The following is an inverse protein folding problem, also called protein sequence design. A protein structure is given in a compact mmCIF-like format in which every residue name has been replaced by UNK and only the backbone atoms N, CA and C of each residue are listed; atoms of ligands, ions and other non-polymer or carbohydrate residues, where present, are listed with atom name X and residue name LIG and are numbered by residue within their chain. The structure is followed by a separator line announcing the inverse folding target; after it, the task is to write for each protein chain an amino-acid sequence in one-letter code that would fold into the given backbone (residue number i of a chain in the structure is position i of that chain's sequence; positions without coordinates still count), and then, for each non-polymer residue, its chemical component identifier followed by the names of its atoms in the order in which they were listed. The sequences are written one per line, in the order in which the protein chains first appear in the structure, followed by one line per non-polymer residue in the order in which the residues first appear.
data_IF_577833131567
#
_entry.id   IF_577833131567
#
_cell.length_a   1.000
_cell.length_b   1.000
_cell.length_c   1.000
_cell.angle_alpha   90.00
_cell.angle_beta   90.00
_cell.angle_gamma   90.00
#
_symmetry.space_group_name_H-M   'P 1'
#
loop_
_entity.id
_entity.type
_entity.pdbx_description
1 polymer ?
#
# COMPACT_ATOMS: atom_id res chain seq x y z
N UNK A 1 38.22 -21.49 1.32
CA UNK A 1 39.56 -21.26 0.02
C UNK A 1 38.81 -22.41 -0.78
N UNK A 2 38.58 -22.06 -1.88
CA UNK A 2 38.48 -22.27 -3.10
C UNK A 2 37.59 -21.24 -4.56
N UNK A 3 39.23 -21.55 -5.07
CA UNK A 3 39.58 -21.46 -6.43
C UNK A 3 38.33 -20.49 -7.48
N UNK A 4 39.23 -18.96 -7.15
CA UNK A 4 39.02 -17.96 -8.92
C UNK A 4 40.66 -18.18 -9.66
N UNK A 5 40.20 -18.85 -10.45
CA UNK A 5 41.16 -19.05 -12.04
C UNK A 5 40.55 -18.54 -12.77
N UNK A 6 40.85 -17.78 -14.18
CA UNK A 6 40.06 -17.99 -15.11
C UNK A 6 39.63 -15.99 -15.58
N UNK A 7 40.22 -15.42 -15.94
CA UNK A 7 39.56 -14.24 -16.39
C UNK A 7 40.46 -14.37 -17.54
N UNK A 8 38.86 -14.70 -18.99
CA UNK A 8 39.84 -14.68 -20.30
C UNK A 8 39.53 -13.40 -21.03
N UNK A 9 40.56 -12.95 -21.56
CA UNK A 9 40.05 -11.60 -22.11
C UNK A 9 39.81 -11.58 -23.71
N UNK A 10 39.02 -11.01 -24.05
CA UNK A 10 38.02 -10.85 -24.87
C UNK A 10 37.41 -10.02 -24.89
N UNK A 11 37.66 -8.81 -25.79
CA UNK A 11 36.86 -7.38 -26.37
C UNK A 11 35.62 -8.16 -26.70
N UNK A 12 34.48 -7.43 -26.60
CA UNK A 12 33.08 -7.07 -27.51
C UNK A 12 32.21 -6.29 -26.84
N UNK A 13 31.77 -5.10 -27.44
CA UNK A 13 30.91 -4.06 -27.16
C UNK A 13 30.27 -3.66 -26.05
N UNK A 14 30.54 -2.92 -25.64
CA UNK A 14 29.65 -1.94 -24.72
C UNK A 14 28.40 -1.63 -25.05
N UNK A 15 27.12 -2.64 -25.34
CA UNK A 15 25.94 -2.34 -25.61
C UNK A 15 25.80 -1.67 -24.24
N UNK A 16 24.70 -0.31 -24.23
CA UNK A 16 24.86 0.33 -23.19
C UNK A 16 22.86 0.23 -23.42
N UNK A 17 22.55 -1.49 -23.21
CA UNK A 17 21.33 -1.52 -21.95
C UNK A 17 20.86 -0.14 -21.57
N UNK A 18 20.09 0.56 -22.32
CA UNK A 18 18.90 1.63 -21.68
C UNK A 18 18.36 0.41 -20.88
N UNK A 19 18.76 0.01 -19.42
CA UNK A 19 17.58 -0.47 -18.58
C UNK A 19 16.60 0.61 -18.39
N UNK A 20 15.67 1.20 -18.47
CA UNK A 20 14.46 1.93 -17.94
C UNK A 20 14.21 1.10 -16.76
N UNK A 21 14.72 2.33 -15.78
CA UNK A 21 14.25 2.34 -14.15
C UNK A 21 12.51 2.18 -14.74
N UNK A 22 12.11 1.22 -14.16
CA UNK A 22 10.82 0.42 -14.37
C UNK A 22 11.14 0.73 -12.64
N UNK A 23 10.80 2.01 -12.15
CA UNK A 23 10.83 2.23 -10.67
C UNK A 23 9.18 1.28 -10.71
N UNK A 24 9.20 0.50 -9.48
CA UNK A 24 7.38 0.44 -9.45
C UNK A 24 7.19 1.68 -8.73
N UNK A 25 5.98 1.99 -9.24
CA UNK A 25 5.47 3.14 -8.75
C UNK A 25 4.96 2.59 -7.49
N UNK A 26 5.56 2.77 -6.92
CA UNK A 26 4.88 2.75 -5.44
C UNK A 26 3.71 3.87 -5.66
N UNK A 27 2.75 2.38 -5.01
CA UNK A 27 1.12 3.04 -5.12
C UNK A 27 1.29 4.59 -4.07
N UNK A 28 1.40 5.78 -4.46
CA UNK A 28 0.84 6.67 -3.70
C UNK A 28 -0.32 6.30 -2.13
N UNK A 29 0.28 5.72 -1.37
CA UNK A 29 -0.73 5.22 0.02
C UNK A 29 -1.22 6.21 0.08
N UNK A 30 -2.60 6.51 -0.23
CA UNK A 30 -3.33 7.14 0.62
C UNK A 30 -3.54 6.50 1.38
N UNK A 31 -3.06 7.19 2.45
CA UNK A 31 -3.04 6.27 4.47
C UNK A 31 -4.35 6.26 4.58
N UNK A 32 -5.14 5.18 5.19
CA UNK A 32 -6.79 5.05 5.34
C UNK A 32 -6.29 5.62 7.14
N UNK A 33 -7.02 7.08 6.80
CA UNK A 33 -7.31 8.27 7.98
C UNK A 33 -8.50 7.14 9.03
N UNK A 34 -8.15 7.39 10.19
CA UNK A 34 -9.28 6.90 11.09
C UNK A 34 -10.15 8.23 11.16
N UNK A 35 -11.57 8.00 10.97
CA UNK A 35 -12.43 9.31 11.55
C UNK A 35 -12.24 9.73 12.78
N UNK A 36 -12.03 10.51 13.18
CA UNK A 36 -12.37 11.20 14.63
C UNK A 36 -14.03 11.45 14.90
N UNK A 37 -14.58 11.08 16.23
CA UNK A 37 -16.03 11.36 16.25
C UNK A 37 -15.95 12.78 16.43
N UNK A 38 -17.78 12.84 16.14
CA UNK A 38 -17.85 14.16 16.83
C UNK A 38 -18.08 14.68 17.79
N UNK A 39 -17.72 15.88 18.57
CA UNK A 39 -17.97 16.58 19.78
C UNK A 39 -19.38 16.59 20.01
N UNK A 40 -20.37 16.32 19.28
CA UNK A 40 -21.35 16.92 19.19
C UNK A 40 -22.58 16.19 20.58
N UNK A 41 -22.44 14.64 20.07
CA UNK A 41 -23.17 14.00 21.19
C UNK A 41 -22.79 13.98 22.61
N UNK A 42 -21.61 14.80 23.02
CA UNK A 42 -20.94 15.24 24.11
C UNK A 42 -21.47 16.26 25.24
N UNK A 43 -22.48 16.82 23.86
CA UNK A 43 -23.19 17.90 24.86
C UNK A 43 -24.83 17.54 25.74
N UNK A 44 -25.07 16.50 25.50
CA UNK A 44 -25.99 15.63 26.43
C UNK A 44 -27.45 16.36 26.20
N UNK A 45 -27.88 17.65 25.62
CA UNK A 45 -29.02 18.00 25.24
C UNK A 45 -29.43 18.70 24.13
N UNK A 46 -29.89 18.77 23.44
CA UNK A 46 -30.03 19.68 22.22
C UNK A 46 -31.41 20.78 22.74
N UNK A 47 -31.02 21.42 22.34
CA UNK A 47 -31.83 22.81 23.23
C UNK A 47 -32.58 23.69 21.91
N UNK A 48 -32.42 23.24 20.30
CA UNK A 48 -33.28 23.43 19.40
C UNK A 48 -33.35 22.37 18.54
N UNK A 49 -34.31 22.25 17.31
CA UNK A 49 -34.60 21.22 16.54
C UNK A 49 -33.41 21.64 15.52
N UNK A 50 -32.26 22.68 15.12
CA UNK A 50 -31.15 23.07 14.34
C UNK A 50 -30.41 22.37 14.75
N UNK A 51 -29.81 22.39 15.97
CA UNK A 51 -28.74 21.62 16.79
C UNK A 51 -28.83 20.14 16.92
N UNK A 52 -30.61 19.71 16.77
CA UNK A 52 -30.41 18.28 16.72
C UNK A 52 -30.58 17.83 15.34
N UNK A 53 -30.61 18.64 14.49
CA UNK A 53 -30.53 18.00 12.95
C UNK A 53 -29.27 18.25 12.95
N UNK A 54 -28.31 19.41 13.02
CA UNK A 54 -26.73 19.79 12.73
C UNK A 54 -26.09 18.58 12.99
N UNK A 55 -26.51 18.16 14.34
CA UNK A 55 -25.96 16.75 15.41
C UNK A 55 -26.14 15.47 14.33
N UNK A 56 -27.43 15.22 14.00
CA UNK A 56 -27.62 14.06 12.72
C UNK A 56 -27.27 13.67 12.02
N UNK A 57 -26.58 14.79 11.22
CA UNK A 57 -26.07 15.21 9.87
C UNK A 57 -24.88 14.75 10.40
N UNK A 58 -23.61 15.29 11.62
CA UNK A 58 -22.48 14.87 11.59
C UNK A 58 -22.43 13.63 11.48
N UNK A 59 -23.10 12.82 12.73
CA UNK A 59 -23.44 11.59 12.99
C UNK A 59 -23.43 10.53 11.76
N UNK A 60 -24.21 10.94 11.06
CA UNK A 60 -24.19 9.91 9.67
C UNK A 60 -23.19 10.39 8.58
N UNK A 61 -22.31 11.32 8.23
CA UNK A 61 -21.34 11.46 7.98
C UNK A 61 -20.12 11.31 8.86
N UNK A 62 -19.98 10.56 10.31
CA UNK A 62 -18.83 10.05 10.96
C UNK A 62 -18.99 8.40 10.49
N UNK A 63 -20.56 7.98 10.51
CA UNK A 63 -20.49 6.57 9.84
C UNK A 63 -20.48 6.26 8.47
N UNK A 64 -20.97 6.91 7.49
CA UNK A 64 -20.19 7.18 6.47
C UNK A 64 -18.17 7.05 6.01
N UNK A 65 -17.84 7.49 7.11
CA UNK A 65 -16.13 8.08 6.70
C UNK A 65 -15.69 6.71 7.75
N UNK A 66 -16.61 5.85 8.83
CA UNK A 66 -15.96 4.94 9.43
C UNK A 66 -16.24 3.70 8.07
N UNK A 67 -16.77 3.45 7.37
CA UNK A 67 -17.31 2.38 6.47
C UNK A 67 -16.36 2.67 5.26
N UNK A 68 -15.75 4.05 4.36
CA UNK A 68 -14.54 4.40 3.65
C UNK A 68 -13.33 4.07 4.41
N UNK A 69 -13.13 4.12 5.97
CA UNK A 69 -11.79 4.10 6.49
C UNK A 69 -11.94 2.08 6.60
N UNK A 70 -12.96 1.62 6.54
CA UNK A 70 -12.81 0.04 6.58
C UNK A 70 -12.35 -0.12 4.94
N UNK A 71 -12.94 -0.27 4.31
CA UNK A 71 -12.77 -0.68 2.82
C UNK A 71 -11.60 -0.07 2.42
N UNK A 72 -10.75 1.01 2.74
CA UNK A 72 -9.66 1.15 2.78
C UNK A 72 -8.53 0.88 3.29
N UNK A 73 -8.71 0.36 4.29
CA UNK A 73 -7.81 -0.85 5.24
C UNK A 73 -8.12 -2.16 4.78
N UNK A 74 -9.26 -2.90 3.85
CA UNK A 74 -9.16 -4.16 3.32
C UNK A 74 -8.21 -3.86 1.94
N UNK A 75 -8.28 -2.95 0.85
CA UNK A 75 -7.45 -2.28 -0.27
C UNK A 75 -6.38 -2.65 0.20
N UNK A 76 -5.46 -2.15 1.40
CA UNK A 76 -4.30 -1.92 1.91
C UNK A 76 -3.89 -3.21 2.19
N UNK A 77 -4.59 -4.28 3.12
CA UNK A 77 -4.83 -5.57 3.41
C UNK A 77 -4.25 -6.31 2.23
N UNK A 78 -5.65 -6.22 0.99
CA UNK A 78 -5.42 -7.17 0.38
C UNK A 78 -3.84 -6.93 -1.14
N UNK A 79 -3.89 -5.54 -1.14
CA UNK A 79 -2.47 -4.76 -1.95
C UNK A 79 -1.69 -5.72 -1.02
N UNK A 80 -0.94 -5.61 0.32
CA UNK A 80 -0.10 -6.18 1.05
C UNK A 80 0.36 -7.63 0.94
N UNK A 81 -1.15 -8.41 0.70
CA UNK A 81 -1.22 -9.66 0.36
C UNK A 81 -0.51 -10.35 -0.86
N UNK A 82 -0.97 -9.51 -1.90
CA UNK A 82 -0.36 -9.52 -3.49
C UNK A 82 0.93 -9.60 -3.38
N UNK A 83 1.40 -8.03 -2.84
CA UNK A 83 3.13 -8.05 -2.65
C UNK A 83 3.96 -9.18 -2.22
N UNK A 84 3.08 -9.41 -0.95
CA UNK A 84 3.58 -10.91 -0.06
C UNK A 84 3.48 -11.91 -1.52
N UNK A 85 2.72 -12.29 -1.76
CA UNK A 85 3.14 -13.36 -2.40
C UNK A 85 3.85 -13.34 -3.70
N UNK A 86 3.93 -11.87 -4.56
CA UNK A 86 4.74 -11.57 -5.53
C UNK A 86 6.14 -12.13 -4.93
N UNK A 87 6.60 -11.45 -3.58
CA UNK A 87 7.52 -11.80 -3.35
C UNK A 87 7.85 -13.46 -2.87
N UNK A 88 7.37 -13.78 -2.56
CA UNK A 88 7.45 -15.48 -1.97
C UNK A 88 7.35 -15.70 -3.78
N UNK A 89 6.93 -15.58 -4.97
CA UNK A 89 7.37 -16.19 -5.97
C UNK A 89 8.33 -16.21 -6.43
N UNK A 90 8.94 -14.84 -6.80
CA UNK A 90 10.56 -13.88 -6.95
C UNK A 90 11.28 -14.94 -6.12
N UNK A 91 11.51 -14.90 -4.64
CA UNK A 91 12.15 -15.99 -3.67
C UNK A 91 12.07 -17.82 -4.16
N UNK A 92 10.75 -17.73 -4.02
CA UNK A 92 10.88 -19.52 -4.93
C UNK A 92 11.36 -19.72 -6.33
N UNK A 93 11.66 -18.82 -7.22
CA UNK A 93 12.18 -18.67 -8.37
C UNK A 93 13.84 -19.03 -8.36
N UNK A 94 14.11 -17.84 -7.73
CA UNK A 94 15.64 -18.23 -7.38
C UNK A 94 16.37 -19.43 -6.64
N UNK A 95 14.98 -19.70 -5.78
CA UNK A 95 15.88 -21.08 -4.47
C UNK A 95 15.76 -22.26 -5.34
N UNK A 96 14.92 -22.36 -7.03
CA UNK A 96 15.42 -23.38 -7.32
C UNK A 96 16.05 -22.80 -8.83
N UNK A 97 17.19 -22.49 -8.60
CA UNK A 97 17.89 -21.87 -9.57
C UNK A 97 17.97 -21.08 -10.84
N UNK A 98 16.39 -20.67 -11.06
CA UNK A 98 16.34 -19.62 -12.16
C UNK A 98 16.62 -18.25 -11.98
N UNK A 99 17.40 -17.83 -13.21
CA UNK A 99 18.15 -16.69 -13.29
C UNK A 99 17.30 -15.40 -13.55
N UNK A 100 16.08 -15.68 -13.58
CA UNK A 100 15.25 -14.65 -14.44
C UNK A 100 13.66 -15.07 -13.97
N UNK A 101 13.94 -13.85 -12.75
CA UNK A 101 12.39 -13.67 -12.20
C UNK A 101 12.27 -12.45 -11.73
#
# INVERSE_FOLDING_TARGET
MFFLNGLSKGAAAAALLLVGLHQPVSAMGLFCTRPTAPSCPMMGKFDSDWEFSSCKSEMESYQDSIERYFDCLNDEKTATIREYNEAVERFNCYARGGSFC
#
